data_IF_699059286401
#
_entry.id   IF_699059286401
#
_cell.length_a   1.000
_cell.length_b   1.000
_cell.length_c   1.000
_cell.angle_alpha   90.00
_cell.angle_beta   90.00
_cell.angle_gamma   90.00
#
_symmetry.space_group_name_H-M   'P 1'
#
loop_
_entity.id
_entity.type
_entity.pdbx_description
1 polymer ?
#
# COMPACT_ATOMS: atom_id res chain seq x y z
N UNK A 1 5.86 10.15 5.78
CA UNK A 1 5.23 9.11 6.70
C UNK A 1 6.08 7.89 5.95
N UNK A 2 6.37 6.34 6.19
CA UNK A 2 5.91 5.16 5.64
C UNK A 2 4.73 4.74 4.85
N UNK A 3 4.20 3.95 4.15
CA UNK A 3 3.18 3.11 3.98
C UNK A 3 2.36 2.82 5.20
N UNK A 4 3.42 1.71 5.49
CA UNK A 4 3.07 0.78 6.74
C UNK A 4 2.46 2.01 7.92
N UNK A 5 2.74 3.02 8.14
CA UNK A 5 2.96 3.94 9.22
C UNK A 5 1.36 4.66 8.85
N UNK A 6 1.03 5.10 7.64
CA UNK A 6 -0.13 5.86 7.62
C UNK A 6 -1.13 4.65 7.19
N UNK A 7 -0.78 3.48 6.76
CA UNK A 7 -2.15 2.57 7.00
C UNK A 7 -2.28 2.54 8.37
N UNK A 8 -1.16 2.14 9.29
CA UNK A 8 -1.56 2.24 10.65
C UNK A 8 -2.43 2.97 11.77
N UNK A 9 -2.40 4.30 11.31
CA UNK A 9 -2.61 5.64 11.61
C UNK A 9 -4.53 5.50 10.84
N UNK A 10 -4.52 5.05 10.07
CA UNK A 10 -6.36 5.26 9.07
C UNK A 10 -6.91 4.20 10.33
N UNK A 11 -7.95 4.74 11.08
CA UNK A 11 -9.20 4.29 12.43
C UNK A 11 -10.27 3.77 11.33
N UNK A 12 -11.20 3.25 11.89
CA UNK A 12 -12.54 3.04 11.18
C UNK A 12 -12.58 2.38 10.05
N UNK A 13 -11.86 1.05 9.49
CA UNK A 13 -12.91 0.33 8.42
C UNK A 13 -12.01 0.77 7.10
N UNK A 14 -11.55 1.75 6.90
CA UNK A 14 -10.97 2.22 6.19
C UNK A 14 -9.85 2.12 5.81
N UNK A 15 -9.00 0.70 5.06
CA UNK A 15 -7.84 0.44 5.24
C UNK A 15 -6.70 0.76 3.59
N UNK A 16 -7.28 1.36 3.17
CA UNK A 16 -6.73 1.74 1.90
C UNK A 16 -6.25 3.55 1.70
N UNK A 17 -4.72 2.53 1.30
CA UNK A 17 -3.67 4.59 0.87
C UNK A 17 -3.90 4.15 -0.26
N UNK A 18 -4.25 5.11 -1.12
CA UNK A 18 -3.88 5.51 -2.95
C UNK A 18 -2.90 6.65 -3.14
N UNK A 19 -2.01 6.12 -4.31
CA UNK A 19 -1.16 6.73 -4.49
C UNK A 19 -0.93 6.87 -6.47
N UNK A 20 -0.89 7.74 -7.03
CA UNK A 20 -0.74 7.79 -8.39
C UNK A 20 1.18 7.48 -8.58
N UNK A 21 1.66 6.95 -10.00
CA UNK A 21 2.73 6.87 -10.39
C UNK A 21 2.79 7.89 -11.59
N UNK A 22 4.16 7.79 -12.03
CA UNK A 22 4.48 8.66 -13.07
C UNK A 22 3.84 8.08 -14.57
N UNK A 23 3.81 6.85 -14.61
CA UNK A 23 2.82 6.11 -15.13
C UNK A 23 1.55 6.58 -15.48
N UNK A 24 1.25 6.73 -14.70
CA UNK A 24 -0.10 6.96 -14.40
C UNK A 24 -1.47 5.63 -13.77
N UNK A 25 -0.54 5.12 -13.57
CA UNK A 25 -1.27 3.71 -12.58
C UNK A 25 -1.50 4.24 -11.48
N UNK A 26 -2.69 4.08 -10.79
CA UNK A 26 -3.01 4.64 -9.71
C UNK A 26 -3.11 2.67 -8.64
N UNK A 27 -2.60 2.95 -8.07
CA UNK A 27 -1.98 2.17 -6.59
C UNK A 27 -2.83 2.18 -5.46
N UNK A 28 -2.48 1.11 -4.89
CA UNK A 28 -3.57 1.12 -3.61
C UNK A 28 -3.38 0.03 -3.02
N UNK A 29 -2.73 0.13 -1.42
CA UNK A 29 -2.36 -0.47 -0.51
C UNK A 29 -3.67 -0.83 0.61
N UNK A 30 -3.84 -2.14 0.78
CA UNK A 30 -5.30 -2.40 1.69
C UNK A 30 -4.52 -3.29 3.18
N UNK A 31 -4.57 -2.42 4.21
CA UNK A 31 -4.51 -3.64 5.54
C UNK A 31 -5.94 -4.90 5.93
N UNK A 32 -5.56 -6.27 5.24
CA UNK A 32 -6.21 -6.94 5.57
C UNK A 32 -6.20 -7.65 7.32
N UNK A 33 -5.42 -7.38 8.11
CA UNK A 33 -5.09 -7.97 9.44
C UNK A 33 -3.83 -8.60 8.73
N UNK A 34 -3.67 -10.06 8.42
CA UNK A 34 -2.40 -10.94 8.85
C UNK A 34 -1.77 -10.45 7.52
N UNK A 35 -1.94 -9.72 6.44
CA UNK A 35 -1.05 -9.28 5.54
C UNK A 35 -2.10 -8.22 4.85
N UNK A 36 -1.08 -7.45 3.91
CA UNK A 36 -1.33 -6.27 2.81
C UNK A 36 -1.51 -7.44 1.99
N UNK A 37 -2.38 -6.12 0.57
CA UNK A 37 -2.10 -6.48 -0.63
C UNK A 37 -2.03 -5.03 -1.45
N UNK A 38 -1.31 -4.95 -2.52
CA UNK A 38 -0.94 -3.93 -3.04
C UNK A 38 -1.88 -4.47 -4.86
N UNK A 39 -2.55 -3.25 -4.82
CA UNK A 39 -2.93 -2.91 -6.21
C UNK A 39 -2.61 -2.44 -6.96
N UNK A 40 -3.04 -2.45 -8.56
CA UNK A 40 -2.16 -1.55 -9.48
C UNK A 40 -3.41 -1.51 -10.19
N UNK A 41 -4.01 -0.67 -10.54
CA UNK A 41 -4.75 -0.55 -11.54
C UNK A 41 -6.47 -1.11 -10.95
N UNK A 42 -6.68 -1.51 -9.72
CA UNK A 42 -7.58 -2.50 -9.38
C UNK A 42 -7.09 -4.13 -9.34
N UNK A 43 -5.89 -4.41 -10.04
CA UNK A 43 -5.27 -5.80 -10.00
C UNK A 43 -4.41 -5.98 -8.85
N UNK A 44 -5.00 -7.14 -7.88
CA UNK A 44 -4.13 -7.13 -6.82
C UNK A 44 -2.40 -7.55 -7.54
N UNK A 45 -1.55 -7.20 -6.75
CA UNK A 45 -0.05 -7.84 -6.99
C UNK A 45 0.74 -8.98 -6.64
N UNK A 46 -0.35 -9.10 -5.19
CA UNK A 46 0.36 -9.68 -4.37
C UNK A 46 -0.18 -9.47 -2.43
N UNK A 47 0.25 -10.91 -1.89
CA UNK A 47 0.28 -10.47 -0.19
C UNK A 47 1.28 -10.36 -0.09
N UNK A 48 1.54 -9.57 1.02
CA UNK A 48 3.03 -8.86 1.76
C UNK A 48 2.23 -8.76 3.40
N UNK A 49 3.17 -9.72 3.92
CA UNK A 49 2.81 -10.07 5.45
C UNK A 49 3.79 -9.26 6.43
N UNK A 50 4.72 -8.23 5.74
CA UNK A 50 5.57 -7.75 6.94
C UNK A 50 6.01 -6.15 6.60
N UNK A 51 5.46 -5.39 7.26
CA UNK A 51 5.31 -3.46 7.31
C UNK A 51 6.83 -3.63 6.29
N UNK A 52 8.14 -4.06 6.61
CA UNK A 52 9.23 -3.78 5.92
C UNK A 52 9.32 -3.63 4.78
N UNK A 53 8.82 -5.21 4.58
CA UNK A 53 8.61 -5.54 2.59
C UNK A 53 7.16 -4.57 2.08
N UNK A 54 6.62 -4.01 2.80
CA UNK A 54 5.39 -3.38 2.43
C UNK A 54 6.00 -2.16 2.02
N UNK A 55 6.77 -1.37 2.90
CA UNK A 55 7.52 -0.08 2.92
C UNK A 55 8.52 -0.25 1.63
N UNK A 56 9.30 -1.34 1.35
CA UNK A 56 10.39 -1.55 0.12
C UNK A 56 9.76 -1.70 -0.79
N UNK A 57 8.22 -2.44 -1.39
CA UNK A 57 7.57 -2.55 -2.26
C UNK A 57 6.62 -1.30 -2.82
N UNK A 58 6.44 -0.39 -2.02
CA UNK A 58 5.90 0.88 -1.65
C UNK A 58 6.51 1.98 -2.80
N UNK A 59 8.09 1.73 -1.83
CA UNK A 59 9.03 2.70 -2.59
C UNK A 59 9.57 2.59 -4.28
N UNK A 60 9.29 1.15 -4.21
CA UNK A 60 9.42 0.63 -5.45
C UNK A 60 8.90 0.84 -6.33
N UNK A 61 7.37 0.75 -6.57
CA UNK A 61 6.05 2.08 -7.35
C UNK A 61 5.88 3.32 -6.72
N UNK A 62 6.88 3.96 -6.37
CA UNK A 62 6.68 5.58 -6.17
C UNK A 62 6.02 6.11 -5.32
N UNK A 63 5.99 5.29 -4.09
CA UNK A 63 5.26 5.88 -3.24
C UNK A 63 6.04 6.43 -2.31
N UNK A 64 5.40 7.88 -2.50
CA UNK A 64 6.49 9.09 -1.77
C UNK A 64 5.66 9.21 -0.18
N UNK A 65 7.02 9.24 0.40
CA UNK A 65 6.72 8.85 1.58
C UNK A 65 6.70 10.98 2.33
#
# INVERSE_FOLDING_TARGET
>A
MKLSEKIAAIESGEYAVIWTTPAGSIMKAADYGPYYVVYRNGEPLGAIDSPDDLDTFAAANHYTA
#
